data_IF_861726458771
#
_entry.id   IF_861726458771
#
_cell.length_a   1.000
_cell.length_b   1.000
_cell.length_c   1.000
_cell.angle_alpha   90.00
_cell.angle_beta   90.00
_cell.angle_gamma   90.00
#
_symmetry.space_group_name_H-M   'P 1'
#
loop_
_entity.id
_entity.type
_entity.pdbx_description
1 polymer ?
#
# COMPACT_ATOMS: atom_id res chain seq x y z
N UNK A 1 -15.58 -0.04 -20.98
CA UNK A 1 -14.51 -0.49 -21.19
C UNK A 1 -13.66 -0.01 -20.19
N UNK A 2 -12.33 0.91 -20.64
CA UNK A 2 -11.39 1.87 -19.71
C UNK A 2 -11.84 1.82 -17.96
N UNK A 3 -12.90 1.71 -17.21
CA UNK A 3 -12.91 1.89 -16.13
C UNK A 3 -12.97 0.99 -15.34
N UNK A 4 -13.91 -0.99 -16.09
CA UNK A 4 -13.71 -1.87 -15.89
C UNK A 4 -12.51 -2.54 -15.76
N UNK A 5 -11.37 -2.21 -16.86
CA UNK A 5 -10.34 -2.55 -17.20
C UNK A 5 -9.47 -1.61 -15.81
N UNK A 6 -9.48 -0.45 -15.33
CA UNK A 6 -8.60 -0.07 -14.01
C UNK A 6 -9.37 -0.33 -12.84
N UNK A 7 -11.09 -0.90 -12.57
CA UNK A 7 -11.37 -1.63 -11.18
C UNK A 7 -10.59 -3.24 -11.27
N UNK A 8 -10.40 -3.53 -12.81
CA UNK A 8 -10.11 -5.01 -12.83
C UNK A 8 -8.19 -5.04 -12.14
N UNK A 9 -7.45 -4.01 -12.52
CA UNK A 9 -5.65 -3.33 -12.28
C UNK A 9 -6.05 -3.33 -11.23
N UNK A 10 -6.93 -2.81 -10.36
CA UNK A 10 -7.03 -2.42 -8.76
C UNK A 10 -7.24 -3.42 -7.95
N UNK A 11 -8.25 -4.26 -8.37
CA UNK A 11 -8.75 -5.24 -7.47
C UNK A 11 -7.39 -6.11 -7.37
N UNK A 12 -6.99 -6.68 -8.60
CA UNK A 12 -5.29 -7.65 -8.69
C UNK A 12 -4.48 -6.95 -7.61
N UNK A 13 -4.51 -5.81 -7.73
CA UNK A 13 -3.22 -5.07 -7.17
C UNK A 13 -3.90 -5.15 -5.23
N UNK A 14 -4.89 -4.74 -5.57
CA UNK A 14 -5.45 -5.17 -3.52
C UNK A 14 -5.28 -6.24 -2.95
N UNK A 15 -5.41 -7.32 -4.17
CA UNK A 15 -5.17 -9.02 -4.07
C UNK A 15 -3.71 -8.99 -3.50
N UNK A 16 -2.51 -8.95 -4.35
CA UNK A 16 -1.25 -9.16 -3.94
C UNK A 16 -0.73 -8.41 -3.19
N UNK A 17 -1.00 -7.05 -2.88
CA UNK A 17 -0.87 -6.65 -1.27
C UNK A 17 -1.20 -7.20 0.25
N UNK A 18 -2.38 -7.41 -0.53
CA UNK A 18 -2.71 -8.40 1.03
C UNK A 18 -2.35 -9.43 1.31
N UNK A 19 -2.09 -10.69 0.08
CA UNK A 19 -1.25 -11.76 0.03
C UNK A 19 0.02 -11.77 0.04
N UNK A 20 0.10 -10.00 -0.09
CA UNK A 20 2.07 -10.22 -0.45
C UNK A 20 2.89 -10.26 0.73
N UNK A 21 4.34 -10.56 1.09
CA UNK A 21 5.17 -10.49 1.92
C UNK A 21 5.78 -9.21 1.90
N UNK A 22 5.26 -8.21 3.29
CA UNK A 22 5.72 -7.16 3.36
C UNK A 22 7.38 -6.87 3.43
N UNK A 23 7.78 -8.48 3.70
CA UNK A 23 9.49 -8.21 4.28
C UNK A 23 9.65 -8.54 5.34
N UNK A 24 8.91 -9.37 6.04
CA UNK A 24 9.26 -10.24 7.11
C UNK A 24 10.52 -10.59 7.26
N UNK A 25 11.06 -10.45 8.23
CA UNK A 25 12.50 -11.13 8.64
C UNK A 25 12.07 -12.17 9.70
N UNK A 26 12.51 -12.87 9.73
CA UNK A 26 13.03 -13.87 11.20
C UNK A 26 13.94 -13.54 11.60
N UNK A 27 14.45 -13.12 12.86
CA UNK A 27 15.06 -12.54 14.09
C UNK A 27 15.03 -13.77 14.80
N UNK A 28 16.40 -14.77 13.72
CA UNK A 28 16.71 -15.90 14.74
C UNK A 28 17.56 -15.40 16.32
N UNK A 29 17.46 -15.70 17.38
CA UNK A 29 17.96 -15.55 18.63
C UNK A 29 19.73 -15.70 18.22
N UNK A 30 19.90 -16.65 17.14
CA UNK A 30 21.65 -16.49 17.14
C UNK A 30 22.61 -15.68 16.64
N UNK A 31 21.67 -14.49 15.98
CA UNK A 31 22.55 -12.85 15.93
C UNK A 31 22.41 -12.44 16.96
N UNK A 32 21.29 -12.72 18.13
CA UNK A 32 22.04 -11.90 19.13
C UNK A 32 22.74 -12.95 20.48
N UNK A 33 23.17 -13.64 20.11
CA UNK A 33 24.63 -14.78 20.54
C UNK A 33 25.57 -14.19 19.91
N UNK A 34 25.52 -14.18 18.97
CA UNK A 34 26.67 -13.56 17.92
C UNK A 34 26.96 -12.43 18.64
N UNK A 35 26.12 -11.43 18.38
CA UNK A 35 26.41 -10.23 18.95
C UNK A 35 26.58 -9.81 20.35
N UNK A 36 26.45 -10.83 21.25
CA UNK A 36 26.99 -10.58 22.88
C UNK A 36 25.92 -10.39 23.30
N UNK A 37 24.57 -10.03 23.02
CA UNK A 37 23.92 -9.10 23.45
C UNK A 37 22.81 -9.96 24.14
N UNK A 38 22.76 -9.07 25.74
CA UNK A 38 21.92 -9.89 26.30
C UNK A 38 20.24 -9.14 26.90
N UNK A 39 20.24 -8.08 26.17
CA UNK A 39 19.09 -7.30 26.63
C UNK A 39 18.67 -6.69 25.17
N UNK A 40 17.16 -6.88 25.19
CA UNK A 40 16.19 -5.72 24.01
C UNK A 40 16.53 -4.68 23.63
N UNK A 41 17.03 -3.60 24.73
CA UNK A 41 17.29 -2.64 24.44
C UNK A 41 18.77 -2.43 24.01
N UNK A 42 19.69 -3.06 24.32
CA UNK A 42 20.65 -3.05 23.81
C UNK A 42 20.79 -3.75 22.21
N UNK A 43 20.55 -4.75 21.90
CA UNK A 43 19.74 -5.07 20.68
C UNK A 43 19.51 -3.97 19.66
N UNK A 44 18.60 -3.25 20.42
CA UNK A 44 18.16 -2.14 19.28
C UNK A 44 19.39 -0.58 19.45
N UNK A 45 20.12 -0.53 20.09
CA UNK A 45 21.26 -0.29 19.98
C UNK A 45 22.35 -0.78 19.10
N UNK A 46 22.63 -1.83 19.01
CA UNK A 46 23.34 -2.51 18.52
C UNK A 46 23.24 -2.49 17.20
N UNK A 47 21.88 -2.54 16.78
CA UNK A 47 21.05 -2.30 15.20
C UNK A 47 21.82 -1.51 14.25
N UNK A 48 22.11 0.05 15.00
CA UNK A 48 22.59 1.32 14.28
C UNK A 48 24.12 0.47 14.12
N UNK A 49 24.98 -0.30 14.76
CA UNK A 49 26.54 -0.76 14.04
C UNK A 49 26.64 -1.65 12.63
N UNK A 50 25.45 -2.57 12.63
CA UNK A 50 24.84 -2.99 11.28
C UNK A 50 24.17 -2.74 10.27
N UNK A 51 25.10 -2.48 9.43
CA UNK A 51 24.24 -1.84 8.03
C UNK A 51 23.12 -2.43 7.42
N UNK A 52 23.31 -3.94 7.30
CA UNK A 52 22.28 -5.04 7.24
C UNK A 52 21.28 -4.80 8.09
N UNK A 53 21.37 -4.56 9.19
CA UNK A 53 19.84 -4.36 10.21
C UNK A 53 19.09 -3.00 10.48
N UNK A 54 20.19 -1.60 10.45
CA UNK A 54 19.74 -0.74 10.04
C UNK A 54 18.40 -0.22 9.48
N UNK A 55 17.68 -1.18 8.80
CA UNK A 55 16.46 -0.62 7.45
C UNK A 55 15.53 -1.69 9.08
N UNK A 56 15.70 -2.43 9.49
CA UNK A 56 14.46 -3.37 9.99
C UNK A 56 13.83 -3.05 11.45
N UNK A 57 12.41 -3.03 11.59
CA UNK A 57 11.68 -2.12 12.52
C UNK A 57 10.62 -3.35 12.89
N UNK A 58 10.48 -3.20 14.05
CA UNK A 58 9.29 -3.76 14.36
C UNK A 58 8.04 -3.50 14.70
N UNK A 59 6.99 -4.14 14.11
CA UNK A 59 5.31 -3.79 13.82
C UNK A 59 4.75 -4.00 14.94
N UNK A 60 3.86 -3.24 16.11
CA UNK A 60 3.70 -3.71 17.02
C UNK A 60 2.35 -4.49 17.15
N UNK A 61 1.86 -4.40 15.99
CA UNK A 61 0.10 -4.59 15.83
C UNK A 61 0.61 -6.11 15.33
N UNK A 62 1.09 -6.43 14.41
CA UNK A 62 1.59 -7.79 13.46
C UNK A 62 2.52 -8.39 14.45
N UNK A 63 3.39 -7.61 15.25
CA UNK A 63 4.44 -8.03 16.22
C UNK A 63 5.44 -9.02 15.23
N UNK A 64 5.40 -8.80 14.35
CA UNK A 64 6.79 -8.91 13.17
C UNK A 64 7.67 -8.08 12.78
N UNK A 65 8.95 -8.57 12.39
CA UNK A 65 9.97 -7.56 12.20
C UNK A 65 9.88 -7.33 10.32
N UNK A 66 10.06 -6.03 10.47
CA UNK A 66 9.71 -5.41 8.91
C UNK A 66 10.74 -4.82 8.23
N UNK A 67 11.81 -6.14 7.23
CA UNK A 67 12.49 -4.60 6.20
C UNK A 67 12.01 -3.49 5.61
N UNK A 68 12.94 -2.73 5.88
CA UNK A 68 12.82 -1.09 5.10
C UNK A 68 10.98 -1.29 6.01
N UNK A 69 10.53 -1.33 7.03
CA UNK A 69 9.34 -0.78 7.46
C UNK A 69 9.12 0.48 7.16
N UNK A 70 7.72 0.92 6.24
CA UNK A 70 7.67 2.09 6.51
C UNK A 70 6.18 2.42 7.72
N UNK A 71 4.76 1.86 7.88
CA UNK A 71 3.93 1.85 8.85
C UNK A 71 3.12 0.69 8.56
N UNK A 72 2.56 0.32 9.47
CA UNK A 72 1.56 -1.13 9.41
C UNK A 72 -0.29 -0.22 8.54
N UNK A 73 -0.44 -0.68 7.94
CA UNK A 73 -1.58 0.59 7.50
C UNK A 73 -3.18 -0.40 7.64
N UNK A 74 -4.00 0.21 8.04
CA UNK A 74 -4.83 -0.69 8.56
C UNK A 74 -6.43 -0.99 7.52
N UNK A 75 -6.01 -0.10 6.65
CA UNK A 75 -6.59 0.12 5.50
C UNK A 75 -6.34 -0.97 4.16
N UNK A 76 -5.17 -1.94 4.67
CA UNK A 76 -4.98 -2.67 4.16
C UNK A 76 -4.50 -3.85 4.68
N UNK A 77 -4.61 -3.59 6.18
CA UNK A 77 -4.89 -5.04 7.15
C UNK A 77 -3.28 -5.17 6.72
N UNK A 78 -2.20 -4.79 6.63
CA UNK A 78 -0.88 -5.95 6.47
C UNK A 78 -0.01 -4.51 6.75
N UNK A 79 1.31 -4.92 6.90
CA UNK A 79 2.43 -4.13 7.06
C UNK A 79 3.30 -3.16 5.79
N UNK A 80 3.70 -1.83 5.26
CA UNK A 80 3.78 -1.61 4.32
C UNK A 80 5.65 -1.49 4.62
N UNK A 81 6.11 -2.35 4.01
CA UNK A 81 7.97 -2.46 4.00
C UNK A 81 8.05 -2.57 2.52
N UNK A 82 9.74 -2.61 2.34
CA UNK A 82 10.99 -2.97 1.33
C UNK A 82 9.93 -3.92 0.24
N UNK A 83 9.61 -4.98 0.44
CA UNK A 83 8.90 -5.55 -0.67
C UNK A 83 7.69 -5.17 -1.34
N UNK A 84 6.45 -4.57 -0.75
CA UNK A 84 5.64 -3.96 -0.89
C UNK A 84 5.01 -2.65 -1.05
N UNK A 85 6.22 -1.64 -0.90
CA UNK A 85 6.41 -0.23 -1.10
C UNK A 85 5.89 0.35 -2.42
N UNK A 86 6.58 -0.41 -3.52
CA UNK A 86 6.16 0.25 -5.12
C UNK A 86 4.86 -0.36 -5.35
N UNK A 87 4.69 -1.61 -4.65
CA UNK A 87 2.88 -2.08 -5.25
C UNK A 87 1.58 -0.93 -4.84
N UNK A 88 2.35 -0.86 -3.14
CA UNK A 88 1.54 0.43 -2.52
C UNK A 88 0.90 1.70 -3.15
N UNK A 89 2.70 2.45 -3.44
CA UNK A 89 2.41 2.99 -4.21
C UNK A 89 1.90 3.39 -5.73
N UNK A 90 1.93 2.26 -6.03
CA UNK A 90 1.14 1.97 -7.65
C UNK A 90 0.00 1.83 -7.48
N UNK A 91 -0.94 1.13 -6.54
CA UNK A 91 -2.11 0.92 -6.05
C UNK A 91 -2.92 2.72 -5.46
N UNK A 92 -2.32 3.04 -5.03
CA UNK A 92 -2.60 4.75 -4.80
C UNK A 92 -2.63 5.86 -5.78
N UNK A 93 -1.66 5.96 -7.07
CA UNK A 93 -1.72 6.06 -7.86
C UNK A 93 -2.51 5.46 -8.96
N UNK A 94 -2.87 4.29 -9.03
CA UNK A 94 -4.37 4.07 -9.79
C UNK A 94 -5.75 4.66 -8.76
N UNK A 95 -5.69 4.12 -7.77
CA UNK A 95 -6.83 4.70 -6.81
C UNK A 95 -7.35 6.09 -7.50
N UNK A 96 -5.98 6.81 -7.81
CA UNK A 96 -6.36 8.41 -7.94
C UNK A 96 -6.99 8.37 -9.75
N UNK A 97 -6.10 7.87 -10.50
CA UNK A 97 -6.48 7.65 -11.66
C UNK A 97 -8.33 7.43 -12.23
N UNK A 98 -8.09 5.98 -11.03
CA UNK A 98 -9.69 5.40 -11.23
C UNK A 98 -10.39 6.73 -11.16
N UNK A 99 -10.53 7.26 -9.74
CA UNK A 99 -11.30 8.28 -8.97
C UNK A 99 -11.39 9.23 -10.94
N UNK A 100 -9.91 9.78 -11.18
CA UNK A 100 -10.40 11.11 -11.90
C UNK A 100 -11.20 10.65 -13.17
N UNK A 101 -10.76 9.51 -13.60
CA UNK A 101 -11.61 8.70 -15.17
C UNK A 101 -12.73 8.89 -14.76
N UNK A 102 -13.70 8.40 -13.43
CA UNK A 102 -15.28 8.20 -13.12
C UNK A 102 -15.47 9.06 -12.84
N UNK A 103 -15.07 10.11 -12.02
CA UNK A 103 -15.81 11.58 -12.28
C UNK A 103 -15.71 12.62 -13.32
N UNK A 104 -14.78 12.32 -14.26
CA UNK A 104 -14.47 13.12 -15.48
C UNK A 104 -15.90 12.30 -16.66
N UNK A 105 -16.02 11.21 -16.05
CA UNK A 105 -17.09 10.34 -17.34
C UNK A 105 -18.36 10.56 -16.67
N UNK A 106 -18.50 10.47 -15.63
CA UNK A 106 -19.82 11.17 -14.65
C UNK A 106 -20.33 12.25 -15.03
N UNK A 107 -19.46 13.11 -15.12
CA UNK A 107 -19.66 14.47 -15.38
C UNK A 107 -19.99 15.14 -16.50
N UNK A 108 -19.36 14.59 -17.60
CA UNK A 108 -19.67 14.32 -19.10
C UNK A 108 -21.09 13.57 -19.79
N UNK A 109 -21.57 12.87 -18.64
CA UNK A 109 -22.76 11.99 -18.87
C UNK A 109 -23.88 13.06 -18.23
N UNK A 110 -23.75 13.25 -17.09
CA UNK A 110 -24.53 14.22 -16.67
C UNK A 110 -25.02 15.22 -17.39
N UNK A 111 -23.65 16.31 -17.81
CA UNK A 111 -23.46 17.40 -18.95
C UNK A 111 -24.40 16.91 -20.33
N UNK A 112 -24.31 15.63 -20.48
CA UNK A 112 -24.92 15.60 -21.89
C UNK A 112 -26.43 15.06 -22.07
N UNK A 113 -26.57 14.67 -20.69
CA UNK A 113 -28.04 14.60 -20.26
C UNK A 113 -28.72 15.95 -20.26
N UNK A 114 -28.07 16.64 -19.69
CA UNK A 114 -28.60 18.07 -18.98
C UNK A 114 -29.18 18.77 -20.49
N UNK A 115 -28.11 18.76 -21.47
CA UNK A 115 -28.40 19.57 -22.80
C UNK A 115 -29.13 18.92 -23.54
N UNK A 116 -29.37 17.54 -23.57
CA UNK A 116 -31.06 16.45 -23.78
C UNK A 116 -31.95 17.18 -23.47
N UNK A 117 -32.08 17.64 -22.43
CA UNK A 117 -33.25 17.82 -21.57
C UNK A 117 -33.55 19.12 -22.00
N UNK A 118 -32.79 19.59 -22.10
CA UNK A 118 -32.85 21.60 -22.46
C UNK A 118 -33.15 21.75 -23.85
N UNK A 119 -32.84 20.62 -24.76
CA UNK A 119 -33.33 20.34 -25.90
C UNK A 119 -34.62 20.24 -26.36
N UNK A 120 -34.59 19.14 -25.56
CA UNK A 120 -36.11 18.06 -25.40
C UNK A 120 -37.16 19.59 -25.47
N UNK A 121 -36.91 20.43 -23.99
CA UNK A 121 -38.14 21.55 -23.65
C UNK A 121 -37.99 22.18 -25.16
N UNK A 122 -36.97 22.79 -25.45
CA UNK A 122 -37.44 23.58 -26.79
C UNK A 122 -38.08 23.17 -28.04
N UNK A 123 -38.24 22.08 -28.20
CA UNK A 123 -38.54 21.66 -29.42
C UNK A 123 -40.16 20.96 -29.14
N UNK A 124 -40.83 21.57 -27.84
CA UNK A 124 -41.68 21.33 -27.61
C UNK A 124 -43.06 22.37 -27.57
#
# INVERSE_FOLDING_TARGET
MLINAECALLLWGFYRILSGDPGIVACDSSYLEEAGCKDFVEAIYSSEKLPMLSRVRQCTWCKANIRGYDHHCPAFGTCIGQKNHRLFMALLTGFVVAESTYTMCSTKCMLFVFLLSEKRILYL
#
